data_IF_141315555528
#
_entry.id   IF_141315555528
#
_cell.length_a   1.000
_cell.length_b   1.000
_cell.length_c   1.000
_cell.angle_alpha   90.00
_cell.angle_beta   90.00
_cell.angle_gamma   90.00
#
_symmetry.space_group_name_H-M   'P 1'
#
loop_
_entity.id
_entity.type
_entity.pdbx_description
1 polymer ?
#
# COMPACT_ATOMS: atom_id res chain seq x y z
N UNK A 1 18.57 -13.00 -11.21
CA UNK A 1 17.32 -13.06 -10.87
C UNK A 1 17.38 -11.94 -9.96
N UNK A 2 17.21 -10.51 -10.51
CA UNK A 2 17.13 -9.90 -9.96
C UNK A 2 16.08 -9.17 -8.44
N UNK A 3 16.74 -8.92 -7.16
CA UNK A 3 15.56 -9.39 -6.16
C UNK A 3 14.75 -8.49 -6.48
N UNK A 4 13.54 -8.85 -5.46
CA UNK A 4 12.26 -8.22 -5.99
C UNK A 4 12.31 -6.37 -4.94
N UNK A 5 13.24 -6.56 -3.85
CA UNK A 5 13.12 -5.01 -3.44
C UNK A 5 14.29 -4.17 -4.05
N UNK A 6 15.29 -5.17 -4.68
CA UNK A 6 16.14 -3.82 -5.72
C UNK A 6 15.19 -3.27 -6.42
N UNK A 7 14.35 -4.24 -7.75
CA UNK A 7 13.41 -3.64 -8.32
C UNK A 7 12.81 -2.79 -7.76
N UNK A 8 12.21 -2.47 -6.80
CA UNK A 8 11.44 -1.71 -6.15
C UNK A 8 11.80 0.06 -5.81
N UNK A 9 13.16 -0.50 -5.25
CA UNK A 9 13.99 0.86 -5.23
C UNK A 9 14.31 1.95 -6.20
N UNK A 10 14.53 0.46 -7.11
CA UNK A 10 15.16 1.02 -8.64
C UNK A 10 13.82 1.61 -9.41
N UNK A 11 12.42 1.12 -9.21
CA UNK A 11 11.66 2.00 -9.42
C UNK A 11 10.92 3.14 -8.88
N UNK A 12 11.14 3.27 -7.90
CA UNK A 12 11.15 4.62 -7.15
C UNK A 12 11.93 5.14 -7.26
N UNK A 13 13.20 5.56 -7.26
CA UNK A 13 14.22 6.05 -8.20
C UNK A 13 14.21 6.46 -9.25
N UNK A 14 13.61 5.88 -10.31
CA UNK A 14 13.14 6.13 -11.95
C UNK A 14 12.36 6.80 -11.97
N UNK A 15 11.14 6.72 -11.06
CA UNK A 15 10.28 8.38 -10.80
C UNK A 15 10.03 9.50 -10.85
N UNK A 16 12.02 9.62 -9.56
CA UNK A 16 12.40 10.76 -9.29
C UNK A 16 12.79 11.81 -9.97
N UNK A 17 12.63 12.69 -9.77
CA UNK A 17 12.85 14.06 -10.85
C UNK A 17 14.11 13.72 -11.43
N UNK A 18 15.85 13.48 -10.21
CA UNK A 18 17.00 13.88 -10.88
C UNK A 18 17.76 12.64 -10.62
N UNK A 19 17.02 11.80 -10.48
CA UNK A 19 17.21 10.04 -9.75
C UNK A 19 17.64 9.58 -8.57
N UNK A 20 17.23 10.49 -7.32
CA UNK A 20 17.70 10.99 -6.05
C UNK A 20 16.83 10.56 -5.34
N UNK A 21 16.50 10.37 -3.97
CA UNK A 21 15.79 10.00 -3.61
C UNK A 21 16.50 9.92 -1.67
N UNK A 22 15.58 10.62 -0.92
CA UNK A 22 16.08 10.72 0.22
C UNK A 22 15.96 9.32 1.22
N UNK A 23 17.00 8.81 1.53
CA UNK A 23 16.42 7.58 2.17
C UNK A 23 15.80 7.48 3.40
N UNK A 24 15.60 8.51 4.06
CA UNK A 24 14.86 8.22 5.01
C UNK A 24 13.16 8.48 5.00
N UNK A 25 12.75 8.75 3.59
CA UNK A 25 11.43 8.25 2.93
C UNK A 25 11.24 7.09 2.64
N UNK A 26 12.52 6.11 2.06
CA UNK A 26 12.15 5.03 1.67
C UNK A 26 12.19 4.34 3.11
N UNK A 27 12.60 4.58 4.25
CA UNK A 27 12.81 3.92 5.47
C UNK A 27 11.27 4.06 6.16
N UNK A 28 10.47 5.39 5.94
CA UNK A 28 9.20 5.46 6.80
C UNK A 28 8.27 4.51 6.14
N UNK A 29 8.57 4.66 4.37
CA UNK A 29 7.68 3.27 4.16
C UNK A 29 8.35 1.35 3.62
N UNK A 30 9.27 1.44 4.60
CA UNK A 30 10.00 0.06 4.64
C UNK A 30 8.76 -1.10 4.57
N UNK A 31 7.67 -0.95 5.92
CA UNK A 31 7.14 -2.22 5.99
C UNK A 31 6.31 -2.02 4.84
N UNK A 32 5.92 -1.20 4.18
CA UNK A 32 4.41 -0.84 3.46
C UNK A 32 5.20 -1.91 1.46
N UNK A 33 6.74 -1.13 1.90
CA UNK A 33 7.33 -1.76 0.58
C UNK A 33 7.84 -3.45 0.72
N UNK A 34 8.01 -4.15 2.06
CA UNK A 34 8.02 -5.09 1.95
C UNK A 34 10.17 -5.24 2.37
N UNK A 35 10.68 -3.81 2.31
CA UNK A 35 12.11 -3.77 3.22
C UNK A 35 12.19 -4.74 3.98
N UNK A 36 13.78 -5.72 4.03
CA UNK A 36 14.02 -5.86 4.85
C UNK A 36 14.49 -4.70 6.12
N UNK A 37 14.79 -4.80 7.48
CA UNK A 37 15.33 -3.48 8.38
C UNK A 37 16.62 -3.24 7.83
N UNK A 38 17.68 -3.67 7.52
CA UNK A 38 18.65 -3.36 7.23
C UNK A 38 18.94 -3.13 5.95
N UNK A 39 18.13 -2.72 5.08
CA UNK A 39 18.01 -2.79 3.40
C UNK A 39 19.11 -1.61 3.00
N UNK A 40 19.52 -1.10 3.65
CA UNK A 40 20.77 0.36 3.58
C UNK A 40 21.95 -0.79 3.41
N UNK A 41 22.13 -1.77 4.11
CA UNK A 41 23.60 -2.56 3.90
C UNK A 41 23.39 -3.90 2.97
N UNK A 42 21.96 -4.58 3.38
CA UNK A 42 21.75 -5.95 2.62
C UNK A 42 21.51 -5.52 1.16
N UNK A 43 20.78 -4.21 0.63
CA UNK A 43 20.23 -4.00 -0.58
C UNK A 43 20.88 -2.92 -1.34
N UNK A 44 21.18 -1.47 -0.86
CA UNK A 44 21.98 -0.28 -0.90
C UNK A 44 23.28 -0.57 -1.55
N UNK A 45 24.04 -1.13 -0.70
CA UNK A 45 25.33 -0.94 -0.91
C UNK A 45 25.83 -2.32 -1.51
N UNK A 46 25.13 -3.12 -0.90
CA UNK A 46 25.51 -4.28 -2.01
C UNK A 46 25.14 -4.38 -3.10
N UNK A 47 24.70 -3.43 -3.93
CA UNK A 47 24.53 -3.51 -5.49
C UNK A 47 24.84 -1.74 -5.82
N UNK A 48 26.31 -1.42 -5.45
CA UNK A 48 26.64 -0.50 -5.69
C UNK A 48 26.73 0.14 -7.22
N UNK A 49 26.67 -1.11 -7.83
CA UNK A 49 26.85 -0.96 -9.56
C UNK A 49 25.49 -0.43 -9.45
N UNK A 50 24.23 -0.35 -9.26
CA UNK A 50 23.06 0.64 -9.14
C UNK A 50 22.63 1.46 -8.75
N UNK A 51 23.11 1.36 -7.20
CA UNK A 51 22.71 2.64 -6.28
C UNK A 51 23.82 3.04 -5.61
N UNK A 52 23.60 4.90 -5.76
CA UNK A 52 25.15 5.28 -4.82
C UNK A 52 24.28 6.32 -3.87
N UNK A 53 25.03 6.03 -2.79
CA UNK A 53 24.64 6.80 -1.87
C UNK A 53 25.42 8.24 -1.85
N UNK A 54 24.55 9.41 -1.90
CA UNK A 54 25.38 10.60 -1.29
C UNK A 54 24.85 10.91 0.00
N UNK A 55 25.85 11.56 1.06
CA UNK A 55 26.05 12.42 2.23
C UNK A 55 25.18 10.91 3.19
N UNK A 56 24.89 9.96 2.76
CA UNK A 56 24.45 8.56 3.76
C UNK A 56 23.13 9.16 3.54
N UNK A 57 22.23 10.37 3.50
CA UNK A 57 21.45 10.64 3.36
C UNK A 57 20.45 10.21 1.93
N UNK A 58 21.31 10.30 0.87
CA UNK A 58 20.18 10.04 -0.41
C UNK A 58 20.76 9.43 -1.11
N UNK A 59 19.98 8.38 -1.82
CA UNK A 59 20.05 7.37 -2.65
C UNK A 59 19.80 7.69 -3.72
N UNK A 60 20.82 7.74 -4.89
CA UNK A 60 21.29 7.83 -6.68
C UNK A 60 21.28 6.75 -7.34
N UNK A 61 20.59 6.55 -8.41
CA UNK A 61 20.99 5.63 -9.23
C UNK A 61 22.05 6.44 -9.98
N UNK A 62 23.20 4.98 -10.10
CA UNK A 62 24.55 5.48 -10.59
C UNK A 62 24.52 5.09 -12.02
N UNK A 63 23.74 4.60 -13.02
CA UNK A 63 23.65 4.76 -14.56
C UNK A 63 21.70 5.13 -14.65
N UNK A 64 21.55 6.06 -15.10
CA UNK A 64 20.20 6.56 -15.30
C UNK A 64 20.15 5.83 -16.81
N UNK A 65 20.78 6.11 -17.64
CA UNK A 65 21.02 6.24 -19.15
C UNK A 65 21.47 5.03 -19.67
N UNK A 66 22.13 3.79 -18.84
CA UNK A 66 22.01 2.66 -19.21
C UNK A 66 21.32 1.62 -18.68
N UNK A 67 20.92 1.76 -17.69
CA UNK A 67 19.38 1.69 -16.96
C UNK A 67 18.24 1.26 -17.37
N UNK A 68 18.03 2.36 -18.26
CA UNK A 68 16.48 2.86 -18.87
C UNK A 68 16.65 1.61 -20.11
N UNK A 69 18.25 1.22 -20.76
CA UNK A 69 17.99 0.44 -21.51
C UNK A 69 18.29 -1.02 -21.73
N UNK A 70 18.32 -1.40 -20.85
CA UNK A 70 18.31 -2.92 -19.80
C UNK A 70 17.26 -3.29 -19.12
N UNK A 71 16.36 -1.88 -17.84
CA UNK A 71 15.64 -2.44 -17.63
C UNK A 71 13.86 -1.74 -18.46
N UNK A 72 13.44 -2.09 -18.93
CA UNK A 72 12.24 -1.64 -19.00
C UNK A 72 10.97 -2.05 -18.21
N UNK A 73 11.09 -0.73 -17.35
CA UNK A 73 9.82 -0.59 -16.66
C UNK A 73 8.60 -0.27 -17.44
N UNK A 74 7.90 -1.21 -17.88
CA UNK A 74 6.67 -1.09 -17.75
C UNK A 74 5.93 -0.64 -16.38
N UNK A 75 4.92 0.68 -16.31
CA UNK A 75 3.97 0.97 -14.78
C UNK A 75 2.84 -0.05 -14.84
N UNK A 76 2.79 -0.43 -14.17
CA UNK A 76 1.37 -1.39 -13.93
C UNK A 76 0.11 -0.58 -14.54
N UNK A 77 0.06 0.44 -14.74
CA UNK A 77 -1.13 0.71 -15.48
C UNK A 77 -0.76 0.61 -17.05
N UNK A 78 -0.03 0.39 -17.49
CA UNK A 78 0.49 0.23 -19.16
C UNK A 78 0.27 -0.67 -19.41
N UNK A 79 0.77 -1.94 -18.40
CA UNK A 79 -0.26 -3.27 -18.51
C UNK A 79 -1.18 -3.56 -18.52
N UNK A 80 -2.09 -2.64 -17.92
CA UNK A 80 -3.48 -2.72 -17.50
C UNK A 80 -4.22 -2.25 -19.13
N UNK A 81 -3.59 -1.66 -19.60
CA UNK A 81 -3.64 -0.83 -20.76
C UNK A 81 -3.92 -1.62 -21.94
N UNK A 82 -2.18 -2.03 -21.87
CA UNK A 82 -1.99 -3.16 -22.93
C UNK A 82 -3.42 -4.21 -23.01
N UNK A 83 -3.53 -5.10 -21.77
CA UNK A 83 -4.54 -5.59 -21.19
C UNK A 83 -6.09 -5.18 -21.88
N UNK A 84 -6.59 -4.01 -21.77
CA UNK A 84 -7.82 -3.24 -21.90
C UNK A 84 -7.60 -3.00 -23.53
N UNK A 85 -7.11 -3.15 -24.22
CA UNK A 85 -6.66 -2.93 -25.64
C UNK A 85 -6.55 -4.16 -26.04
N UNK A 86 -5.89 -4.86 -25.92
CA UNK A 86 -6.13 -6.31 -26.32
C UNK A 86 -7.73 -7.00 -26.08
N UNK A 87 -8.02 -6.94 -24.64
CA UNK A 87 -9.17 -7.71 -24.47
C UNK A 87 -10.57 -6.76 -24.91
N UNK A 88 -10.88 -6.01 -24.60
CA UNK A 88 -11.60 -4.99 -25.23
C UNK A 88 -12.25 -4.59 -26.42
N UNK A 89 -10.67 -4.41 -27.40
CA UNK A 89 -10.93 -4.33 -28.55
C UNK A 89 -10.83 -2.68 -28.73
N UNK A 90 -10.71 -1.69 -27.45
CA UNK A 90 -11.00 -0.35 -27.43
C UNK A 90 -9.63 0.31 -28.58
N UNK A 91 -10.21 1.56 -28.83
CA UNK A 91 -8.82 2.88 -29.59
C UNK A 91 -7.94 2.74 -29.30
N UNK A 92 -6.87 2.95 -29.67
CA UNK A 92 -5.64 3.22 -28.80
C UNK A 92 -5.79 4.56 -28.31
N UNK A 93 -6.59 5.55 -29.14
CA UNK A 93 -7.10 7.14 -28.49
C UNK A 93 -7.54 6.79 -27.73
N UNK A 94 -8.60 5.99 -26.83
CA UNK A 94 -9.01 5.96 -25.37
C UNK A 94 -8.05 5.30 -24.54
N UNK A 95 -7.38 4.55 -24.50
CA UNK A 95 -6.84 3.80 -23.60
C UNK A 95 -5.28 3.58 -23.63
N UNK A 96 -4.87 4.92 -24.60
CA UNK A 96 -3.55 5.54 -24.33
C UNK A 96 -3.10 5.92 -22.91
N UNK A 97 -3.84 6.48 -22.35
CA UNK A 97 -3.68 7.65 -21.11
C UNK A 97 -4.81 7.28 -19.80
N UNK A 98 -5.07 6.05 -20.21
CA UNK A 98 -6.51 6.06 -19.73
C UNK A 98 -6.20 5.53 -17.95
N UNK A 99 -6.55 5.31 -17.20
CA UNK A 99 -6.80 4.48 -15.81
C UNK A 99 -7.90 3.98 -15.63
N UNK A 100 -7.82 2.87 -14.79
CA UNK A 100 -8.61 1.80 -14.05
C UNK A 100 -9.67 2.29 -13.41
N UNK A 101 -10.39 2.93 -13.34
CA UNK A 101 -11.88 3.53 -12.90
C UNK A 101 -12.93 2.80 -12.24
N UNK A 102 -13.01 2.60 -10.98
CA UNK A 102 -13.92 1.81 -10.14
C UNK A 102 -14.60 2.57 -9.35
N UNK A 103 -15.78 3.34 -9.21
CA UNK A 103 -16.48 3.86 -8.41
C UNK A 103 -17.19 3.19 -7.02
N UNK A 104 -17.32 4.03 -6.33
CA UNK A 104 -17.88 3.55 -4.90
C UNK A 104 -19.45 3.45 -5.24
N UNK A 105 -20.17 2.70 -4.68
CA UNK A 105 -21.64 1.86 -5.13
C UNK A 105 -22.39 3.60 -3.92
N UNK A 106 -23.67 4.14 -4.80
CA UNK A 106 -23.76 5.33 -4.52
C UNK A 106 -23.13 6.48 -4.56
N UNK A 107 -22.46 6.81 -5.48
CA UNK A 107 -21.59 8.05 -5.92
C UNK A 107 -22.93 8.90 -6.88
N UNK A 108 -22.73 10.03 -5.97
CA UNK A 108 -23.90 11.15 -6.91
C UNK A 108 -23.40 11.76 -8.10
N UNK A 109 -22.87 11.79 -9.63
CA UNK A 109 -22.60 11.72 -10.77
C UNK A 109 -23.72 12.95 -11.03
N UNK A 110 -22.80 14.21 -10.66
CA UNK A 110 -23.19 15.61 -11.15
C UNK A 110 -23.11 15.52 -12.67
N UNK A 111 -24.45 16.46 -13.44
CA UNK A 111 -24.26 16.73 -14.96
C UNK A 111 -23.09 16.75 -15.46
N UNK A 112 -22.41 16.44 -16.51
CA UNK A 112 -21.56 16.62 -16.43
C UNK A 112 -19.90 16.13 -16.55
N UNK A 113 -20.59 15.16 -15.03
CA UNK A 113 -19.39 14.17 -14.91
C UNK A 113 -18.44 13.28 -16.05
N UNK A 114 -19.20 12.58 -16.35
CA UNK A 114 -18.60 11.26 -17.37
C UNK A 114 -18.12 12.21 -18.73
N UNK A 115 -18.70 12.74 -19.32
CA UNK A 115 -17.63 13.94 -19.97
C UNK A 115 -16.75 14.87 -19.80
N UNK A 116 -16.34 15.34 -18.52
CA UNK A 116 -15.33 15.62 -17.79
C UNK A 116 -14.29 14.29 -17.99
N UNK A 117 -14.81 13.16 -17.06
CA UNK A 117 -13.68 11.70 -17.08
C UNK A 117 -13.61 11.47 -18.06
N UNK A 118 -14.10 11.14 -19.16
CA UNK A 118 -13.72 10.95 -20.47
C UNK A 118 -12.38 12.02 -20.81
N UNK A 119 -12.61 12.88 -21.00
CA UNK A 119 -11.71 14.23 -21.35
C UNK A 119 -10.51 13.78 -20.05
N UNK A 120 -10.89 13.89 -19.11
CA UNK A 120 -9.78 13.72 -18.11
C UNK A 120 -8.61 12.23 -18.76
N UNK A 121 -9.19 11.08 -18.80
CA UNK A 121 -9.07 9.63 -19.24
C UNK A 121 -8.11 10.20 -20.44
N UNK A 122 -8.63 11.24 -21.51
CA UNK A 122 -7.96 11.08 -23.24
C UNK A 122 -6.70 11.76 -22.48
N UNK A 123 -6.75 12.79 -21.63
CA UNK A 123 -5.81 14.13 -21.56
C UNK A 123 -4.05 13.57 -21.23
N UNK A 124 -3.05 13.59 -22.80
CA UNK A 124 -1.93 13.52 -22.34
C UNK A 124 -0.67 14.03 -20.93
N UNK A 125 -0.43 13.38 -20.55
CA UNK A 125 0.43 13.23 -19.73
C UNK A 125 2.17 12.62 -19.52
N UNK A 126 3.31 13.36 -19.21
CA UNK A 126 4.20 12.40 -19.44
C UNK A 126 4.22 11.14 -18.32
N UNK A 127 4.47 10.02 -18.48
CA UNK A 127 4.31 8.92 -17.63
C UNK A 127 5.75 9.01 -16.57
N UNK A 128 5.50 7.55 -15.88
CA UNK A 128 5.88 7.96 -14.98
C UNK A 128 7.39 7.85 -14.72
N UNK A 129 7.62 6.76 -15.28
CA UNK A 129 9.36 6.62 -16.16
C UNK A 129 9.91 7.47 -17.27
N UNK A 130 9.03 8.68 -17.92
CA UNK A 130 9.37 9.03 -18.86
C UNK A 130 10.08 10.35 -18.50
N UNK A 131 11.14 10.87 -18.94
CA UNK A 131 12.11 12.33 -18.14
C UNK A 131 11.22 13.38 -18.77
N UNK A 132 11.34 13.88 -17.78
CA UNK A 132 10.69 15.17 -17.87
C UNK A 132 12.35 16.18 -17.57
N UNK A 133 12.88 16.74 -18.74
CA UNK A 133 13.53 17.70 -19.01
C UNK A 133 13.07 19.55 -18.50
N UNK A 134 13.48 19.28 -17.32
CA UNK A 134 13.22 20.34 -16.25
C UNK A 134 12.59 21.17 -16.26
N UNK A 135 10.94 20.85 -16.61
CA UNK A 135 9.75 21.12 -17.03
C UNK A 135 8.98 21.89 -16.18
N UNK A 136 9.11 23.41 -16.12
CA UNK A 136 8.54 24.03 -15.34
C UNK A 136 6.80 23.93 -15.60
N UNK A 137 6.31 23.96 -14.63
CA UNK A 137 4.95 24.15 -14.54
C UNK A 137 3.90 24.90 -15.19
N UNK A 138 5.13 25.76 -15.72
CA UNK A 138 4.09 26.99 -16.51
C UNK A 138 4.54 26.58 -18.05
N UNK A 139 5.48 25.28 -18.74
CA UNK A 139 5.81 24.96 -20.22
C UNK A 139 5.01 23.95 -20.61
N UNK A 140 4.35 22.77 -20.16
CA UNK A 140 3.92 21.42 -20.39
C UNK A 140 2.40 21.25 -20.51
N UNK A 141 1.81 22.31 -21.07
CA UNK A 141 0.21 22.19 -21.29
C UNK A 141 -0.66 22.53 -20.16
N UNK A 142 -0.70 23.30 -18.92
CA UNK A 142 -1.26 23.41 -17.73
C UNK A 142 -1.62 22.61 -16.42
N UNK A 143 -2.12 22.77 -15.62
CA UNK A 143 -1.90 22.30 -14.25
C UNK A 143 -2.38 21.13 -14.46
N UNK A 144 -3.93 20.81 -15.36
CA UNK A 144 -4.13 19.48 -15.38
C UNK A 144 -3.01 17.95 -15.58
N UNK A 145 -2.55 18.42 -16.72
CA UNK A 145 -1.45 17.49 -16.88
C UNK A 145 -0.32 16.92 -15.99
N UNK A 146 -0.09 18.02 -15.10
CA UNK A 146 0.85 17.60 -14.02
C UNK A 146 -0.08 17.08 -12.83
N UNK A 147 -1.22 17.52 -12.33
CA UNK A 147 -1.97 16.51 -11.66
C UNK A 147 -2.39 15.41 -11.77
N UNK A 148 -2.29 15.24 -13.48
CA UNK A 148 -2.61 13.61 -13.84
C UNK A 148 -1.08 13.19 -13.89
N UNK A 149 -0.08 13.53 -14.46
CA UNK A 149 1.12 13.06 -14.11
C UNK A 149 1.38 12.49 -12.28
N UNK A 150 1.23 13.66 -11.09
CA UNK A 150 0.88 13.49 -10.01
C UNK A 150 0.20 11.74 -9.69
N UNK A 151 -1.02 11.81 -10.53
CA UNK A 151 -1.84 10.69 -10.11
C UNK A 151 -1.25 9.16 -10.48
N UNK A 152 -0.69 9.12 -11.72
CA UNK A 152 0.14 8.28 -12.45
C UNK A 152 1.43 8.02 -11.18
N UNK A 153 2.10 8.45 -10.70
CA UNK A 153 3.23 8.18 -9.85
C UNK A 153 3.09 7.71 -8.78
N UNK A 154 1.58 8.21 -8.13
CA UNK A 154 0.96 7.87 -6.86
C UNK A 154 0.40 6.27 -7.38
N UNK A 155 0.00 6.52 -8.18
CA UNK A 155 -0.81 4.98 -8.73
C UNK A 155 0.25 3.94 -8.86
N UNK A 156 1.48 3.91 -9.33
CA UNK A 156 2.58 3.16 -9.72
C UNK A 156 3.41 3.33 -8.29
N UNK A 157 3.80 4.37 -7.23
CA UNK A 157 4.14 4.28 -5.66
C UNK A 157 2.95 2.91 -5.08
N UNK A 158 2.13 3.26 -4.79
CA UNK A 158 0.92 1.71 -4.15
C UNK A 158 1.16 0.70 -4.61
N UNK A 159 1.19 0.53 -6.24
CA UNK A 159 1.55 -0.83 -6.83
C UNK A 159 2.81 -1.40 -6.51
N UNK A 160 3.81 -0.42 -6.19
CA UNK A 160 4.97 -1.02 -5.39
C UNK A 160 4.98 -1.62 -4.03
N UNK A 161 4.01 -1.09 -3.43
CA UNK A 161 3.53 -1.69 -1.72
C UNK A 161 3.16 -3.00 -1.69
N UNK A 162 3.18 -3.75 -0.49
CA UNK A 162 2.50 -5.18 -0.86
C UNK A 162 1.11 -5.48 -0.55
N UNK A 163 0.67 -4.72 -0.09
CA UNK A 163 -0.68 -4.02 0.22
C UNK A 163 -1.39 -2.98 -0.90
N UNK A 164 -0.99 -2.28 -1.51
CA UNK A 164 -1.39 -1.46 -2.66
C UNK A 164 -2.09 -0.21 -1.52
N UNK A 165 -1.71 -0.29 -0.31
CA UNK A 165 -1.99 0.82 0.42
C UNK A 165 -1.17 1.57 1.17
N UNK A 166 -1.02 2.55 1.68
CA UNK A 166 -0.37 3.47 2.70
C UNK A 166 -1.25 4.45 3.15
N UNK A 167 0.12 5.07 4.39
CA UNK A 167 -0.47 6.38 4.80
C UNK A 167 -0.11 7.53 3.77
N UNK A 168 -1.05 8.62 3.86
CA UNK A 168 -0.94 9.56 3.44
C UNK A 168 0.08 11.09 3.57
N UNK A 169 0.11 10.73 4.91
CA UNK A 169 1.77 11.32 5.14
C UNK A 169 3.07 10.56 5.11
N UNK A 170 3.10 9.50 5.16
CA UNK A 170 4.33 8.84 4.48
C UNK A 170 4.65 9.57 3.16
N UNK A 171 3.61 9.24 2.16
CA UNK A 171 3.84 9.52 0.72
C UNK A 171 3.77 11.53 0.44
N UNK A 172 3.97 12.24 1.54
CA UNK A 172 4.12 13.66 1.52
C UNK A 172 5.74 13.77 1.88
N UNK A 173 6.61 12.62 1.97
CA UNK A 173 8.08 12.97 2.27
C UNK A 173 8.63 12.61 0.77
N UNK A 174 7.82 11.87 -0.21
CA UNK A 174 8.18 11.84 -1.22
C UNK A 174 7.80 12.91 -2.35
N UNK A 175 7.00 13.80 -1.74
CA UNK A 175 6.64 14.84 -2.67
C UNK A 175 7.97 15.52 -3.36
N UNK A 176 8.91 16.09 -2.69
CA UNK A 176 10.00 16.91 -3.16
C UNK A 176 10.86 16.02 -4.63
N UNK A 177 10.70 14.80 -4.28
CA UNK A 177 11.71 13.84 -5.00
C UNK A 177 11.41 13.67 -5.88
N UNK A 178 9.48 13.08 -5.97
CA UNK A 178 8.73 13.09 -7.25
C UNK A 178 8.45 13.88 -7.92
N UNK A 179 8.95 15.41 -7.77
CA UNK A 179 8.44 16.17 -8.23
C UNK A 179 6.79 16.76 -8.38
N UNK A 180 5.95 16.31 -6.73
CA UNK A 180 4.79 16.17 -7.06
C UNK A 180 4.34 17.80 -6.38
N UNK A 181 3.95 18.59 -6.31
CA UNK A 181 4.14 20.00 -6.21
C UNK A 181 2.44 20.20 -6.10
N UNK A 182 1.35 19.29 -6.19
CA UNK A 182 -0.12 19.62 -5.73
C UNK A 182 -0.16 19.41 -4.25
N UNK A 183 -0.94 19.36 -3.57
CA UNK A 183 -1.46 19.16 -2.41
C UNK A 183 -2.20 17.61 -2.24
N UNK A 184 -1.36 16.13 -2.05
CA UNK A 184 -2.11 15.00 -2.08
C UNK A 184 -3.62 14.61 -1.68
N UNK A 185 -3.81 15.18 -0.98
CA UNK A 185 -5.42 15.12 -0.05
C UNK A 185 -6.11 15.92 -0.96
N UNK A 186 -5.90 16.87 -1.11
CA UNK A 186 -6.97 17.24 -2.15
C UNK A 186 -6.94 16.72 -3.52
N UNK A 187 -5.87 16.31 -4.41
CA UNK A 187 -5.73 15.10 -5.71
C UNK A 187 -6.22 13.99 -5.42
N UNK A 188 -6.16 13.45 -4.50
CA UNK A 188 -6.73 12.13 -3.91
C UNK A 188 -7.97 11.99 -3.53
N UNK A 189 -9.01 13.16 -3.14
CA UNK A 189 -9.97 13.34 -3.18
C UNK A 189 -10.66 13.74 -4.02
N UNK A 190 -9.84 14.44 -5.86
CA UNK A 190 -10.55 14.71 -6.83
C UNK A 190 -10.39 13.34 -7.69
N UNK A 191 -10.05 12.88 -7.42
CA UNK A 191 -10.20 11.07 -7.72
C UNK A 191 -10.78 10.00 -7.25
N UNK A 192 -11.86 10.01 -6.85
CA UNK A 192 -12.59 8.59 -6.27
C UNK A 192 -12.46 7.70 -6.64
N UNK A 193 -12.39 7.92 -8.39
CA UNK A 193 -12.58 6.19 -9.00
C UNK A 193 -11.12 5.53 -9.22
N UNK A 194 -10.10 6.24 -8.75
CA UNK A 194 -9.02 5.73 -8.46
C UNK A 194 -8.31 5.11 -6.99
N UNK A 195 -8.68 6.41 -6.25
CA UNK A 195 -7.94 6.02 -5.20
C UNK A 195 -9.21 5.78 -4.21
N UNK A 196 -9.11 5.40 -3.09
CA UNK A 196 -10.05 5.04 -2.14
C UNK A 196 -9.46 5.94 -0.53
N UNK A 197 -9.96 6.73 0.17
CA UNK A 197 -9.28 7.21 1.30
C UNK A 197 -9.86 6.65 2.82
N UNK A 198 -9.78 6.15 3.91
CA UNK A 198 -9.78 5.70 4.94
C UNK A 198 -9.03 6.75 6.43
N UNK A 199 -9.81 6.98 7.05
CA UNK A 199 -9.52 7.32 8.40
C UNK A 199 -9.25 5.84 9.39
N UNK A 200 -8.58 5.70 9.98
CA UNK A 200 -8.28 4.77 10.77
C UNK A 200 -7.28 5.59 12.12
N UNK A 201 -8.16 6.25 13.09
CA UNK A 201 -7.57 6.62 14.42
C UNK A 201 -7.62 8.28 13.27
N UNK A 202 -6.60 8.26 13.72
CA UNK A 202 -6.30 9.80 13.56
C UNK A 202 -5.11 10.10 11.72
N UNK A 203 -4.83 8.49 11.76
CA UNK A 203 -4.31 8.35 10.29
C UNK A 203 -5.21 8.31 9.13
N UNK A 204 -4.85 9.39 8.34
CA UNK A 204 -5.28 8.88 6.69
C UNK A 204 -4.68 7.68 5.70
N UNK A 205 -5.22 6.60 5.62
CA UNK A 205 -4.60 5.97 4.81
C UNK A 205 -5.42 5.83 3.62
N UNK A 206 -4.36 5.47 2.25
CA UNK A 206 -4.62 5.92 1.08
C UNK A 206 -4.91 4.05 0.61
N UNK A 207 -6.05 3.74 -0.46
CA UNK A 207 -5.55 2.62 -1.24
C UNK A 207 -5.83 3.02 -2.56
N UNK A 208 -5.23 1.61 -3.20
CA UNK A 208 -5.65 1.60 -4.69
C UNK A 208 -7.14 1.26 -4.94
N UNK A 209 -8.04 1.55 -5.65
CA UNK A 209 -9.61 1.03 -5.37
C UNK A 209 -9.39 -0.54 -6.30
N UNK A 210 -8.75 -0.54 -7.62
CA UNK A 210 -8.83 -1.46 -8.91
C UNK A 210 -8.37 -3.06 -8.36
N UNK A 211 -7.98 -2.85 -7.13
CA UNK A 211 -7.28 -4.20 -6.91
C UNK A 211 -8.76 -4.59 -5.95
N UNK A 212 -8.90 -3.81 -4.86
CA UNK A 212 -10.24 -4.35 -3.95
C UNK A 212 -11.51 -4.52 -4.76
N UNK A 213 -11.51 -3.94 -5.50
CA UNK A 213 -12.89 -4.09 -6.54
C UNK A 213 -13.22 -5.38 -7.03
N UNK A 214 -12.06 -5.99 -7.71
CA UNK A 214 -12.32 -7.70 -8.08
C UNK A 214 -11.89 -8.68 -7.39
N UNK A 215 -11.80 -8.42 -6.10
CA UNK A 215 -11.84 -9.40 -5.29
C UNK A 215 -10.81 -10.83 -5.29
N UNK A 216 -9.82 -10.33 -6.54
CA UNK A 216 -8.41 -11.34 -6.83
C UNK A 216 -7.28 -10.33 -6.17
N UNK A 217 -6.88 -10.22 -5.02
CA UNK A 217 -5.00 -10.25 -4.51
C UNK A 217 -4.39 -10.27 -5.34
N UNK A 218 -3.51 -10.00 -6.08
CA UNK A 218 -2.42 -10.68 -5.93
C UNK A 218 -1.48 -11.07 -5.17
N UNK A 219 -1.42 -12.29 -4.28
CA UNK A 219 -1.00 -12.42 -3.33
C UNK A 219 0.36 -12.34 -2.82
N UNK A 220 1.33 -11.76 -2.36
CA UNK A 220 2.98 -11.78 -1.80
C UNK A 220 3.03 -12.49 -0.43
N UNK A 221 4.28 -13.13 -0.82
CA UNK A 221 4.61 -13.99 0.32
C UNK A 221 4.46 -13.43 1.15
N UNK A 222 4.79 -12.13 1.29
CA UNK A 222 4.59 -11.08 2.89
C UNK A 222 3.30 -11.15 3.32
N UNK A 223 2.48 -11.18 2.64
CA UNK A 223 1.16 -11.08 2.86
C UNK A 223 0.27 -12.03 3.30
N UNK A 224 0.42 -13.38 2.70
CA UNK A 224 0.42 -14.66 2.92
C UNK A 224 1.06 -15.12 4.27
N UNK A 225 2.21 -14.57 5.04
CA UNK A 225 2.73 -14.67 5.88
C UNK A 225 1.90 -13.97 7.13
N UNK A 226 1.50 -12.28 6.44
CA UNK A 226 1.10 -11.69 7.91
C UNK A 226 -0.62 -12.25 8.21
N UNK A 227 -1.53 -12.75 6.89
CA UNK A 227 -2.35 -13.17 6.87
C UNK A 227 -3.04 -14.52 7.67
N UNK A 228 -1.28 -15.27 7.73
CA UNK A 228 -1.96 -16.56 8.39
C UNK A 228 -1.28 -16.32 9.89
N UNK A 229 -0.45 -15.02 9.89
CA UNK A 229 -0.23 -14.85 11.73
C UNK A 229 -1.30 -14.30 12.21
N UNK A 230 -2.22 -13.52 11.58
CA UNK A 230 -3.29 -12.73 11.63
C UNK A 230 -4.09 -14.25 12.17
N UNK A 231 -4.12 -14.80 11.61
CA UNK A 231 -5.48 -16.26 11.64
C UNK A 231 -4.86 -16.79 12.81
N UNK A 232 -3.67 -17.14 13.16
CA UNK A 232 -2.72 -17.62 14.40
C UNK A 232 -3.25 -16.98 15.27
N UNK A 233 -3.15 -15.29 15.34
CA UNK A 233 -3.71 -14.56 16.54
C UNK A 233 -5.46 -14.38 16.48
N UNK A 234 -6.02 -14.39 15.87
CA UNK A 234 -7.76 -14.91 15.96
C UNK A 234 -8.09 -16.23 16.67
N UNK A 235 -7.01 -17.34 16.22
CA UNK A 235 -7.77 -18.37 16.65
C UNK A 235 -6.80 -18.99 18.45
N UNK A 236 -6.53 -17.71 18.60
CA UNK A 236 -5.99 -17.39 19.91
C UNK A 236 -4.88 -18.60 20.88
N UNK A 237 -4.48 -18.88 21.81
CA UNK A 237 -3.91 -19.63 22.44
C UNK A 237 -4.40 -21.03 22.90
N UNK A 238 -4.75 -21.76 22.09
CA UNK A 238 -5.52 -22.89 22.10
C UNK A 238 -4.24 -23.60 22.63
N UNK A 239 -4.56 -23.95 24.40
CA UNK A 239 -3.56 -24.21 24.57
C UNK A 239 -2.91 -25.72 24.41
N UNK A 240 -1.90 -26.29 24.15
CA UNK A 240 -0.96 -27.05 23.78
C UNK A 240 -1.17 -28.14 25.37
N UNK A 241 -1.92 -28.33 25.81
CA UNK A 241 -2.48 -29.07 27.09
C UNK A 241 -1.96 -30.31 26.43
N UNK A 242 -2.16 -30.67 25.13
CA UNK A 242 -1.62 -32.48 25.08
C UNK A 242 -0.46 -32.85 24.81
N UNK A 243 0.34 -32.16 25.07
CA UNK A 243 2.29 -32.26 25.48
C UNK A 243 2.58 -32.66 27.01
N UNK A 244 1.47 -32.39 27.35
CA UNK A 244 2.14 -33.17 28.96
C UNK A 244 1.07 -34.03 29.59
N UNK A 245 0.81 -35.00 28.93
CA UNK A 245 0.22 -36.43 29.34
C UNK A 245 0.77 -37.21 28.68
N UNK A 246 2.43 -37.26 28.71
CA UNK A 246 3.63 -38.19 28.10
C UNK A 246 4.53 -38.18 29.09
N UNK A 247 4.49 -37.54 30.31
CA UNK A 247 5.79 -37.21 30.83
C UNK A 247 5.52 -37.86 32.92
N UNK A 248 3.82 -38.20 32.81
CA UNK A 248 3.67 -38.66 34.46
C UNK A 248 3.24 -39.90 34.25
N UNK A 249 4.05 -40.96 34.26
CA UNK A 249 3.80 -42.27 34.48
C UNK A 249 5.47 -42.90 35.18
N UNK A 250 5.10 -41.92 36.24
CA UNK A 250 7.18 -42.47 37.32
C UNK A 250 7.17 -41.28 38.15
N UNK A 251 6.27 -41.22 39.25
CA UNK A 251 6.78 -41.66 40.66
C UNK A 251 5.74 -40.88 41.69
N UNK A 252 5.67 -41.53 42.78
CA UNK A 252 5.01 -41.72 43.93
C UNK A 252 5.34 -40.61 45.51
N UNK A 253 4.26 -40.09 45.83
CA UNK A 253 4.66 -39.45 47.32
C UNK A 253 4.80 -37.84 47.75
N UNK A 254 3.90 -37.58 48.04
CA UNK A 254 3.83 -36.98 49.23
C UNK A 254 3.97 -35.26 49.66
N UNK A 255 3.63 -34.82 50.23
CA UNK A 255 3.13 -33.56 51.38
C UNK A 255 3.71 -32.38 51.03
N UNK A 256 2.96 -31.48 50.46
CA UNK A 256 2.33 -29.89 51.77
C UNK A 256 1.72 -29.14 50.94
N UNK A 257 0.60 -28.70 51.21
CA UNK A 257 -0.26 -27.54 51.40
C UNK A 257 0.37 -26.09 52.07
N UNK A 258 0.61 -25.10 50.86
CA UNK A 258 0.18 -23.61 51.26
C UNK A 258 -0.18 -22.92 50.20
N UNK A 259 -1.51 -22.89 50.27
CA UNK A 259 -2.54 -21.73 50.11
C UNK A 259 -1.66 -20.49 50.48
N UNK A 260 -1.33 -19.41 49.32
CA UNK A 260 -1.01 -18.22 49.95
C UNK A 260 -0.99 -16.99 48.60
N UNK A 261 -2.41 -16.90 48.51
CA UNK A 261 -2.92 -15.49 47.63
C UNK A 261 -1.98 -14.38 48.22
N UNK A 262 -1.25 -14.02 46.40
CA UNK A 262 -0.33 -12.93 46.61
C UNK A 262 -0.63 -12.25 45.11
N UNK A 263 -0.98 -11.25 45.15
CA UNK A 263 -0.85 -10.29 43.87
C UNK A 263 -0.01 -9.90 43.13
N UNK A 264 0.10 -9.86 42.03
CA UNK A 264 1.30 -9.43 40.78
C UNK A 264 0.68 -9.39 39.55
N UNK A 265 -0.12 -7.97 39.22
CA UNK A 265 -0.09 -7.46 37.99
C UNK A 265 -0.42 -7.91 36.68
N UNK A 266 -1.86 -8.28 36.56
CA UNK A 266 -1.87 -8.80 34.97
C UNK A 266 -1.60 -7.56 34.49
N UNK A 267 -0.52 -7.62 33.28
CA UNK A 267 0.03 -6.61 32.26
C UNK A 267 -0.19 -7.84 30.98
N UNK A 268 -1.43 -7.51 30.36
CA UNK A 268 -1.67 -8.18 29.26
C UNK A 268 -3.13 -8.55 28.50
N UNK A 269 -4.08 -6.96 28.86
CA UNK A 269 -4.68 -6.34 28.20
C UNK A 269 -4.13 -5.98 26.83
N UNK A 270 -3.91 -6.82 25.86
CA UNK A 270 -3.62 -6.05 24.27
C UNK A 270 -5.23 -6.04 23.91
N UNK A 271 -5.53 -5.07 24.24
CA UNK A 271 -6.97 -5.07 23.80
C UNK A 271 -6.60 -4.22 22.62
N UNK A 272 -7.24 -4.89 21.42
CA UNK A 272 -6.90 -4.43 20.06
C UNK A 272 -8.13 -3.29 19.66
N UNK A 273 -8.24 -2.38 19.99
CA UNK A 273 -9.90 -1.72 19.88
C UNK A 273 -10.87 -2.23 18.56
N UNK A 274 -10.25 -2.62 17.32
CA UNK A 274 -10.90 -3.28 16.32
C UNK A 274 -11.66 -4.58 16.55
N UNK A 275 -12.12 -5.26 17.71
CA UNK A 275 -12.90 -6.07 17.80
C UNK A 275 -14.10 -5.70 18.86
N UNK A 276 -14.05 -4.61 19.25
CA UNK A 276 -15.46 -4.18 19.75
C UNK A 276 -16.73 -4.26 19.45
N UNK A 277 -16.64 -3.63 17.67
CA UNK A 277 -17.96 -3.62 17.12
C UNK A 277 -18.39 -4.79 16.80
N UNK A 278 -17.78 -6.31 16.83
CA UNK A 278 -18.92 -7.17 16.41
C UNK A 278 -19.15 -8.42 17.94
N UNK A 279 -20.00 -7.97 18.47
CA UNK A 279 -20.28 -8.58 20.10
C UNK A 279 -21.85 -8.06 20.07
N UNK A 280 -22.92 -8.49 18.85
CA UNK A 280 -24.17 -8.62 18.54
C UNK A 280 -25.06 -9.36 19.90
N UNK A 281 -25.16 -8.21 20.56
CA UNK A 281 -26.66 -8.78 21.77
C UNK A 281 -27.96 -9.51 20.70
N UNK A 282 -28.02 -10.34 20.08
CA UNK A 282 -29.17 -11.35 20.08
C UNK A 282 -30.13 -12.12 20.71
N UNK A 283 -30.59 -11.32 22.05
CA UNK A 283 -31.62 -12.39 22.85
C UNK A 283 -32.59 -11.55 22.95
N UNK A 284 -33.76 -12.10 22.04
CA UNK A 284 -35.10 -12.29 22.15
C UNK A 284 -35.92 -12.48 23.57
N UNK A 285 -36.92 -11.86 24.10
CA UNK A 285 -37.45 -12.05 25.28
C UNK A 285 -38.84 -11.52 25.22
N UNK A 286 -39.81 -12.45 25.02
CA UNK A 286 -41.09 -12.99 24.69
C UNK A 286 -41.72 -12.35 26.31
N UNK A 287 -42.52 -11.21 26.29
CA UNK A 287 -43.45 -10.76 27.61
C UNK A 287 -44.86 -10.57 26.54
N UNK A 288 -46.13 -10.93 27.07
CA UNK A 288 -47.47 -11.25 27.05
C UNK A 288 -48.23 -10.06 27.24
N UNK A 289 -49.04 -10.15 26.63
CA UNK A 289 -50.19 -9.27 26.76
C UNK A 289 -50.68 -8.65 27.82
N UNK A 290 -51.40 -7.40 27.60
CA UNK A 290 -52.79 -7.36 27.42
C UNK A 290 -53.04 -5.70 26.71
N UNK A 291 -54.32 -5.74 26.35
CA UNK A 291 -55.28 -5.01 26.09
C UNK A 291 -55.34 -3.54 27.19
N UNK A 292 -55.27 -2.47 26.10
CA UNK A 292 -56.87 -1.96 26.37
C UNK A 292 -56.27 -0.68 25.21
#
# INVERSE_FOLDING_TARGET
MEDVSVIKIRRILSMSVNGKVHLHAIRLMRRELGLPEDFRESIIRKHSEIFRMIDLEIVELVDWNESERAFSCSAEVEKWREKEFREKWLSEFETKYAFPINFPTGLKKVPGFRERLRNWQRLSYVKPYERVEKVRVRTCGGVERYEKRAVGIIHELLCLTVEKMVEVERLAHFRKDLGIEVNLRELLLKHPGIFYISTRGNTLMVFLREVYSAGVFETNMVYDVRRKMLELLLLGCRNTREFREQEEAGEDRNDAAIDKNGGGRKDGDFVIPILESYSGNNHGCDFKDNVN
#
